data_IF_181588714445
#
_entry.id   IF_181588714445
#
_cell.length_a   1.000
_cell.length_b   1.000
_cell.length_c   1.000
_cell.angle_alpha   90.00
_cell.angle_beta   90.00
_cell.angle_gamma   90.00
#
_symmetry.space_group_name_H-M   'P 1'
#
loop_
_entity.id
_entity.type
_entity.pdbx_description
1 polymer ?
#
# COMPACT_ATOMS: atom_id res chain seq x y z
N UNK A 1 17.44 10.16 -18.62
CA UNK A 1 16.19 10.12 -17.99
C UNK A 1 15.77 9.39 -19.12
N UNK A 2 14.76 8.23 -18.22
CA UNK A 2 13.99 6.97 -18.58
C UNK A 2 12.57 7.38 -18.88
N UNK A 3 11.52 7.05 -19.79
CA UNK A 3 10.33 7.01 -20.13
C UNK A 3 9.48 5.68 -20.24
N UNK A 4 8.88 5.27 -19.59
CA UNK A 4 7.67 4.01 -19.71
C UNK A 4 6.42 4.10 -20.14
N UNK A 5 5.74 3.42 -20.93
CA UNK A 5 4.33 3.78 -21.06
C UNK A 5 3.83 2.43 -20.74
N UNK A 6 3.06 1.77 -20.29
CA UNK A 6 2.19 0.54 -20.61
C UNK A 6 0.68 0.88 -21.00
N UNK A 7 0.23 0.21 -22.05
CA UNK A 7 -0.76 -0.10 -22.71
C UNK A 7 -1.93 -1.29 -22.53
N UNK A 8 -2.76 -1.64 -21.95
CA UNK A 8 -3.81 -2.49 -20.87
C UNK A 8 -5.25 -2.74 -22.32
N UNK A 9 -5.81 -3.84 -22.01
CA UNK A 9 -6.92 -3.80 -22.68
C UNK A 9 -7.71 -4.59 -21.27
N UNK A 10 -9.08 -4.43 -20.99
CA UNK A 10 -9.98 -4.99 -20.10
C UNK A 10 -11.57 -4.65 -20.79
N UNK A 11 -12.73 -6.31 -20.32
CA UNK A 11 -13.32 -5.77 -21.10
C UNK A 11 -14.54 -4.78 -20.62
N UNK A 12 -15.35 -3.91 -20.50
CA UNK A 12 -16.14 -2.97 -20.04
C UNK A 12 -16.36 -3.30 -18.45
N UNK A 13 -17.16 -5.05 -18.65
CA UNK A 13 -17.90 -5.63 -17.64
C UNK A 13 -17.17 -6.04 -16.17
N UNK A 14 -16.05 -6.02 -16.92
CA UNK A 14 -14.62 -6.62 -15.59
C UNK A 14 -13.76 -5.51 -15.05
N UNK A 15 -14.35 -3.88 -15.14
CA UNK A 15 -13.24 -3.14 -14.53
C UNK A 15 -13.59 -3.14 -12.95
N UNK A 16 -12.28 -2.91 -12.69
CA UNK A 16 -12.34 -2.93 -10.85
C UNK A 16 -12.30 -1.54 -10.60
N UNK A 17 -13.39 -0.55 -10.81
CA UNK A 17 -13.47 1.13 -10.16
C UNK A 17 -14.22 1.05 -8.99
N UNK A 18 -14.37 0.27 -8.20
CA UNK A 18 -14.77 0.87 -6.88
C UNK A 18 -16.51 0.94 -6.91
N UNK A 19 -17.16 0.86 -7.77
CA UNK A 19 -18.35 0.34 -8.04
C UNK A 19 -19.35 -0.45 -6.78
N UNK A 20 -18.65 -1.23 -7.11
CA UNK A 20 -19.00 -2.50 -6.09
C UNK A 20 -18.75 -2.31 -4.58
N UNK A 21 -17.82 -1.30 -4.29
CA UNK A 21 -17.78 -1.04 -2.77
C UNK A 21 -19.30 -1.34 -2.04
N UNK A 22 -19.12 -2.02 -0.73
CA UNK A 22 -20.26 -1.67 0.22
C UNK A 22 -19.42 -1.61 1.48
N UNK A 23 -20.80 -1.18 2.23
CA UNK A 23 -20.86 -0.61 3.33
C UNK A 23 -20.27 -2.49 4.20
N UNK A 24 -19.38 -2.34 5.43
CA UNK A 24 -18.87 -3.45 6.01
C UNK A 24 -17.95 -4.55 4.99
N UNK A 25 -17.59 -3.90 3.71
CA UNK A 25 -16.06 -4.51 3.37
C UNK A 25 -15.42 -4.46 4.11
N UNK A 26 -14.60 -5.04 3.58
CA UNK A 26 -12.85 -5.26 4.75
C UNK A 26 -11.59 -4.61 3.40
N UNK A 27 -10.90 -4.24 4.22
CA UNK A 27 -9.77 -3.00 3.68
C UNK A 27 -8.68 -4.15 4.00
N UNK A 28 -8.03 -4.94 3.07
CA UNK A 28 -7.05 -5.87 3.06
C UNK A 28 -5.39 -4.89 2.76
N UNK A 29 -4.59 -4.92 3.32
CA UNK A 29 -2.83 -4.61 2.84
C UNK A 29 -2.59 -6.13 2.09
N UNK A 30 -1.96 -5.72 1.14
CA UNK A 30 -1.02 -6.72 0.38
C UNK A 30 0.48 -6.05 0.91
N UNK A 31 1.11 -6.45 0.97
CA UNK A 31 2.82 -6.15 1.37
C UNK A 31 3.73 -5.89 0.88
N UNK A 32 4.20 -4.27 0.18
CA UNK A 32 5.13 -4.15 -0.02
C UNK A 32 6.38 -4.81 0.07
N UNK A 33 7.82 -4.66 -0.78
CA UNK A 33 8.92 -5.00 -0.56
C UNK A 33 9.95 -3.68 -0.02
N UNK A 34 9.66 -2.61 -0.46
CA UNK A 34 10.21 -1.72 -0.33
C UNK A 34 9.43 -0.37 -0.21
N UNK A 35 10.67 0.69 -0.87
CA UNK A 35 10.10 1.98 -1.25
C UNK A 35 8.90 2.30 -2.39
N UNK A 36 9.47 1.16 -3.79
CA UNK A 36 8.46 0.90 -4.79
C UNK A 36 9.07 2.24 -5.23
N UNK A 37 8.27 2.93 -5.96
CA UNK A 37 9.15 4.51 -7.13
C UNK A 37 8.41 5.95 -6.43
N UNK A 38 8.49 5.86 -4.73
CA UNK A 38 8.15 7.07 -4.29
C UNK A 38 9.04 7.25 -3.22
N UNK A 39 8.99 9.18 -3.07
CA UNK A 39 9.79 9.31 -1.96
C UNK A 39 11.20 9.78 -2.04
N UNK A 40 11.64 9.60 -3.21
CA UNK A 40 13.51 9.42 -3.64
C UNK A 40 14.28 10.63 -3.61
N UNK A 41 13.31 11.59 -3.40
CA UNK A 41 13.54 13.01 -3.42
C UNK A 41 13.62 13.28 -1.95
N UNK A 42 13.07 12.75 -0.60
CA UNK A 42 13.78 12.83 0.18
C UNK A 42 14.88 11.82 0.83
N UNK A 43 14.66 10.94 -0.07
CA UNK A 43 15.67 9.96 0.73
C UNK A 43 17.56 10.05 -0.15
N UNK A 44 17.19 10.77 -0.99
CA UNK A 44 18.33 11.48 -2.23
C UNK A 44 18.74 12.57 -1.17
N UNK A 45 17.82 13.66 -0.54
CA UNK A 45 18.24 14.69 0.10
C UNK A 45 18.85 13.91 1.70
N UNK A 46 18.47 13.17 1.93
CA UNK A 46 19.07 12.39 3.08
C UNK A 46 20.57 11.79 3.08
N UNK A 47 20.63 11.18 2.05
CA UNK A 47 21.94 10.70 1.72
C UNK A 47 22.95 11.92 1.26
N UNK A 48 22.73 13.16 0.90
CA UNK A 48 23.88 14.57 0.42
C UNK A 48 23.85 15.13 1.83
N UNK A 49 22.56 15.16 3.16
CA UNK A 49 23.02 15.80 4.08
C UNK A 49 23.34 15.00 5.14
N UNK A 50 23.27 13.70 5.32
CA UNK A 50 23.44 12.39 6.67
C UNK A 50 23.98 11.82 5.68
N UNK A 51 24.83 11.62 5.31
CA UNK A 51 25.65 10.30 4.58
C UNK A 51 26.18 8.74 5.86
N UNK A 52 26.28 9.41 6.55
CA UNK A 52 26.21 8.00 7.66
C UNK A 52 25.22 7.01 7.43
N UNK A 53 23.81 7.93 6.75
CA UNK A 53 22.86 6.63 6.40
C UNK A 53 23.04 5.38 5.07
N UNK A 54 24.42 6.01 5.09
CA UNK A 54 24.20 4.80 3.95
C UNK A 54 25.61 3.55 4.55
N UNK A 55 25.52 3.55 5.97
CA UNK A 55 25.82 2.65 6.88
C UNK A 55 25.00 1.80 7.41
N UNK A 56 23.60 2.20 7.52
CA UNK A 56 22.78 1.22 7.96
C UNK A 56 22.53 0.60 7.61
N UNK A 57 22.51 -0.97 8.03
CA UNK A 57 21.65 -1.95 8.03
C UNK A 57 20.38 -2.08 7.62
N UNK A 58 19.37 -2.77 7.04
CA UNK A 58 17.97 -2.80 7.38
C UNK A 58 18.05 -4.45 6.98
N UNK A 59 17.35 -5.22 7.93
CA UNK A 59 16.94 -6.99 7.77
C UNK A 59 18.19 -7.37 7.24
N UNK A 60 19.80 -6.90 7.22
CA UNK A 60 20.82 -7.85 6.59
C UNK A 60 21.04 -7.18 5.68
N UNK A 61 20.67 -6.20 4.80
CA UNK A 61 21.12 -5.55 3.62
C UNK A 61 21.36 -4.38 4.00
N UNK A 62 22.73 -3.85 2.85
CA UNK A 62 22.80 -2.33 3.16
C UNK A 62 21.65 -1.50 2.86
N UNK A 63 21.51 -0.32 3.31
CA UNK A 63 20.67 1.08 3.19
C UNK A 63 20.40 1.19 1.52
N UNK A 64 21.36 0.93 0.72
CA UNK A 64 21.34 1.70 -0.85
C UNK A 64 20.69 -0.12 -1.20
N UNK A 65 21.21 -1.30 -0.82
CA UNK A 65 20.25 -2.26 -1.30
C UNK A 65 18.46 -2.41 -1.23
N UNK A 66 17.98 -2.25 0.34
CA UNK A 66 17.16 -2.06 0.60
C UNK A 66 16.09 -0.70 0.00
N UNK A 67 16.93 0.36 -0.44
CA UNK A 67 16.13 1.28 -1.20
C UNK A 67 15.84 1.06 -2.45
N UNK A 68 16.94 0.17 -3.08
CA UNK A 68 17.04 -0.03 -4.49
C UNK A 68 16.14 -1.37 -4.95
N UNK A 69 15.68 -2.38 -4.33
CA UNK A 69 14.59 -3.14 -4.08
C UNK A 69 13.60 -3.11 -5.75
N UNK A 70 13.74 -3.52 -6.30
CA UNK A 70 12.47 -3.79 -7.81
C UNK A 70 10.96 -3.60 -7.07
N UNK A 71 10.36 -3.06 -7.69
CA UNK A 71 9.30 -2.55 -7.45
C UNK A 71 8.42 -4.28 -7.27
N UNK A 72 7.72 -4.63 -6.13
CA UNK A 72 6.90 -6.03 -6.51
C UNK A 72 5.97 -6.19 -7.66
N UNK A 73 5.85 -7.12 -7.99
CA UNK A 73 4.90 -7.07 -9.27
C UNK A 73 3.69 -7.48 -8.50
N UNK A 74 2.99 -6.99 -8.29
CA UNK A 74 1.22 -8.31 -7.97
C UNK A 74 0.56 -8.45 -8.77
N UNK A 75 0.90 -8.66 -10.60
CA UNK A 75 -0.04 -9.06 -11.93
C UNK A 75 -0.33 -10.69 -11.42
N UNK A 76 0.69 -11.43 -11.14
CA UNK A 76 0.99 -12.72 -11.00
C UNK A 76 -0.35 -13.29 -10.11
N UNK A 77 -0.45 -12.70 -8.54
CA UNK A 77 -0.95 -13.40 -7.40
C UNK A 77 -2.43 -12.09 -7.52
N UNK A 78 -2.75 -11.19 -8.08
CA UNK A 78 -3.99 -11.05 -8.72
C UNK A 78 -4.87 -11.40 -9.75
N UNK A 79 -4.30 -11.49 -10.96
CA UNK A 79 -4.91 -11.80 -12.00
C UNK A 79 -6.06 -13.05 -12.01
N UNK A 80 -6.18 -14.21 -10.74
CA UNK A 80 -6.62 -15.25 -10.51
C UNK A 80 -7.84 -14.70 -10.14
N UNK A 81 -8.40 -13.46 -9.49
CA UNK A 81 -8.65 -12.86 -8.75
C UNK A 81 -9.81 -11.73 -9.39
N UNK A 82 -9.72 -11.09 -10.37
CA UNK A 82 -10.07 -10.22 -11.13
C UNK A 82 -11.59 -10.74 -11.77
N UNK A 83 -11.81 -11.88 -11.45
CA UNK A 83 -13.06 -12.57 -12.05
C UNK A 83 -14.30 -12.79 -10.58
N UNK A 84 -13.61 -12.51 -9.33
CA UNK A 84 -14.62 -12.54 -8.40
C UNK A 84 -15.53 -11.55 -8.07
N UNK A 85 -16.64 -12.03 -8.03
CA UNK A 85 -17.54 -10.96 -7.94
C UNK A 85 -17.49 -9.98 -6.17
N UNK A 86 -16.96 -10.20 -5.40
CA UNK A 86 -16.60 -10.33 -4.13
C UNK A 86 -15.27 -9.08 -4.06
N UNK A 87 -14.96 -9.04 -5.26
CA UNK A 87 -13.34 -8.17 -5.10
C UNK A 87 -14.18 -6.78 -5.58
N UNK A 88 -14.31 -5.77 -5.03
CA UNK A 88 -15.03 -4.71 -5.03
C UNK A 88 -13.75 -3.17 -5.57
N UNK A 89 -12.84 -3.37 -4.92
CA UNK A 89 -11.74 -2.19 -5.09
C UNK A 89 -10.50 -2.91 -4.90
N UNK A 90 -9.51 -2.16 -5.58
CA UNK A 90 -8.46 -2.05 -5.74
C UNK A 90 -7.45 -1.07 -5.36
N UNK A 91 -6.57 -0.68 -4.47
CA UNK A 91 -5.82 0.95 -4.85
C UNK A 91 -4.15 0.47 -4.81
N UNK A 92 -3.64 1.07 -5.99
CA UNK A 92 -2.40 0.64 -6.00
C UNK A 92 -1.62 2.07 -5.15
N UNK A 93 -1.06 1.77 -4.27
CA UNK A 93 -0.50 2.92 -3.18
C UNK A 93 1.15 3.01 -3.68
N UNK A 94 0.67 4.57 -4.00
CA UNK A 94 1.97 5.28 -4.85
C UNK A 94 2.14 6.58 -3.70
N UNK A 95 2.61 8.00 -4.51
CA UNK A 95 2.41 8.76 -4.01
C UNK A 95 0.63 9.43 -3.35
N UNK A 96 1.03 10.43 -2.15
CA UNK A 96 -0.55 10.47 -1.37
C UNK A 96 -0.34 9.43 -0.23
N UNK A 97 -0.04 7.65 -0.31
CA UNK A 97 0.41 6.67 0.48
C UNK A 97 -1.32 6.21 0.58
N UNK A 98 -1.85 5.88 1.45
CA UNK A 98 -3.08 4.76 1.47
C UNK A 98 -4.12 5.81 1.38
N UNK A 99 -4.22 6.77 2.09
CA UNK A 99 -4.99 7.89 1.70
C UNK A 99 -5.56 8.14 0.62
N UNK A 100 -4.54 9.25 0.24
CA UNK A 100 -4.28 9.45 -1.25
C UNK A 100 -5.10 8.67 -2.45
N UNK A 101 -4.49 7.50 -2.45
CA UNK A 101 -4.82 6.29 -3.25
C UNK A 101 -5.97 5.52 -2.60
N UNK A 102 -6.45 5.27 -1.95
CA UNK A 102 -7.67 4.46 -1.40
C UNK A 102 -8.89 5.19 -1.89
N UNK A 103 -8.60 6.83 -1.15
CA UNK A 103 -9.77 7.62 -1.62
C UNK A 103 -10.40 7.39 -3.27
N UNK A 104 -9.40 7.50 -4.28
CA UNK A 104 -9.82 7.15 -5.48
C UNK A 104 -10.74 6.10 -5.83
N UNK A 105 -11.04 5.49 -5.16
CA UNK A 105 -12.15 4.20 -4.99
C UNK A 105 -13.04 4.14 -4.79
N UNK A 106 -13.05 5.36 -3.41
CA UNK A 106 -14.43 5.16 -2.49
C UNK A 106 -15.56 5.87 -3.29
N UNK A 107 -17.01 5.13 -3.22
CA UNK A 107 -18.24 5.87 -3.75
C UNK A 107 -18.32 6.79 -2.77
N UNK A 108 -18.84 8.18 -3.16
CA UNK A 108 -19.44 9.25 -2.66
C UNK A 108 -20.13 9.40 -1.00
N UNK A 109 -20.65 8.23 -0.80
CA UNK A 109 -21.59 8.26 0.05
C UNK A 109 -20.87 7.30 1.19
N UNK A 110 -19.73 6.57 0.92
CA UNK A 110 -19.02 5.70 1.32
C UNK A 110 -17.45 6.25 2.03
N UNK A 111 -16.41 5.85 3.19
CA UNK A 111 -15.36 6.06 3.26
C UNK A 111 -15.23 4.91 4.28
N UNK A 112 -13.31 4.86 4.25
CA UNK A 112 -12.49 4.36 4.26
C UNK A 112 -12.07 4.59 5.66
N UNK A 113 -12.15 3.29 6.76
CA UNK A 113 -12.12 3.48 8.37
C UNK A 113 -10.68 2.72 8.49
N UNK A 114 -8.97 3.00 8.42
CA UNK A 114 -8.21 2.26 8.27
C UNK A 114 -7.56 2.76 9.93
N UNK A 115 -6.61 1.46 10.79
CA UNK A 115 -6.06 1.54 11.60
C UNK A 115 -4.56 1.62 11.01
N UNK A 116 -3.89 2.52 11.21
CA UNK A 116 -2.47 2.20 11.05
C UNK A 116 -1.41 1.59 11.80
N UNK A 117 -1.91 1.59 13.08
CA UNK A 117 -1.79 0.46 14.05
C UNK A 117 -1.46 -0.92 13.90
N UNK A 118 -2.34 -1.27 12.75
CA UNK A 118 -2.03 -2.81 12.30
C UNK A 118 -1.12 -2.88 10.77
N UNK A 119 -0.67 -1.43 10.42
CA UNK A 119 0.27 -1.28 9.36
C UNK A 119 1.75 -2.32 9.57
N UNK A 120 1.80 -3.33 8.89
CA UNK A 120 3.73 -3.77 9.19
C UNK A 120 4.06 -2.71 8.50
N UNK A 121 5.09 -1.90 9.05
CA UNK A 121 5.82 -0.75 8.44
C UNK A 121 7.35 -1.78 7.89
N UNK A 122 7.84 -1.28 7.09
CA UNK A 122 9.15 -2.58 6.59
C UNK A 122 9.93 -0.97 7.85
N UNK A 123 11.58 -1.58 8.28
CA UNK A 123 12.17 -0.93 8.82
C UNK A 123 12.55 -0.06 8.34
N UNK A 124 13.05 -0.12 6.52
CA UNK A 124 13.77 1.02 6.27
C UNK A 124 12.91 1.66 6.44
N UNK A 125 11.54 2.50 6.23
CA UNK A 125 10.61 3.16 7.03
C UNK A 125 10.89 3.98 8.63
N UNK A 126 11.56 3.13 9.39
CA UNK A 126 12.24 3.38 10.58
C UNK A 126 13.41 4.53 10.50
N UNK A 127 14.31 3.74 9.84
CA UNK A 127 15.92 4.75 9.21
C UNK A 127 15.15 5.90 8.68
N UNK A 128 14.72 5.73 7.49
CA UNK A 128 14.38 6.69 6.99
C UNK A 128 13.65 8.12 7.69
N UNK A 129 12.42 7.55 8.63
CA UNK A 129 12.15 8.40 9.59
C UNK A 129 13.05 9.07 10.50
N UNK A 130 13.42 8.34 11.04
CA UNK A 130 14.97 8.54 12.35
C UNK A 130 15.62 9.33 11.96
N UNK A 131 16.30 9.48 10.84
CA UNK A 131 17.37 10.08 9.85
C UNK A 131 16.93 11.46 9.53
N UNK A 132 15.40 11.18 8.69
CA UNK A 132 14.96 12.62 8.61
C UNK A 132 14.09 13.35 9.43
N UNK A 133 14.14 12.68 10.62
CA UNK A 133 12.92 13.42 11.66
C UNK A 133 11.57 13.93 11.17
N UNK A 134 11.03 13.20 10.22
CA UNK A 134 10.07 12.72 9.56
C UNK A 134 8.29 12.86 10.29
N UNK A 135 7.48 13.87 10.09
CA UNK A 135 6.59 13.55 11.56
C UNK A 135 5.36 12.20 10.36
N UNK A 136 5.18 11.61 11.41
CA UNK A 136 4.07 10.33 10.72
C UNK A 136 2.91 10.91 9.78
N UNK A 137 2.49 11.78 9.99
CA UNK A 137 1.93 12.43 8.76
C UNK A 137 2.39 12.35 7.19
N UNK A 138 3.78 13.10 7.34
CA UNK A 138 4.26 13.26 6.08
C UNK A 138 5.02 11.80 5.92
N UNK A 139 5.51 10.48 6.70
CA UNK A 139 5.72 9.68 6.23
C UNK A 139 4.42 8.85 5.67
N UNK A 140 3.01 8.86 6.06
CA UNK A 140 1.71 8.18 5.29
C UNK A 140 1.90 8.91 4.17
N UNK A 141 1.96 10.29 3.70
CA UNK A 141 1.38 11.05 2.77
C UNK A 141 2.90 10.45 1.42
N UNK A 142 3.84 10.19 2.31
CA UNK A 142 5.19 10.33 1.00
C UNK A 142 5.20 8.90 0.44
N UNK A 143 5.30 8.36 1.53
CA UNK A 143 5.40 6.32 1.41
C UNK A 143 4.40 5.20 1.39
N UNK A 144 4.43 4.43 0.96
CA UNK A 144 3.65 3.29 1.21
C UNK A 144 3.47 2.61 2.47
N UNK A 145 4.59 3.05 3.45
CA UNK A 145 4.78 2.40 4.66
C UNK A 145 4.72 0.88 4.67
N UNK A 146 4.94 0.35 4.06
CA UNK A 146 4.73 -1.52 3.48
C UNK A 146 3.80 -1.81 3.20
N UNK A 147 2.53 -1.19 2.71
CA UNK A 147 1.69 -1.77 1.81
C UNK A 147 1.52 -1.23 0.40
N UNK A 148 2.06 -2.52 -0.64
CA UNK A 148 1.57 -1.67 -2.09
C UNK A 148 0.52 -1.77 -2.66
N UNK A 149 -0.35 -2.62 -2.07
CA UNK A 149 -2.04 -2.53 -2.70
C UNK A 149 -3.01 -3.16 -1.61
N UNK A 150 -4.19 -2.02 -1.49
CA UNK A 150 -5.29 -1.67 -0.51
C UNK A 150 -5.94 -2.56 -1.37
N UNK A 151 -6.79 -3.68 -1.04
CA UNK A 151 -8.06 -4.51 -1.86
C UNK A 151 -9.18 -4.37 -0.56
N UNK A 152 -9.92 -4.38 -1.43
CA UNK A 152 -11.40 -3.47 -0.96
C UNK A 152 -12.96 -5.05 -1.52
N UNK A 153 -13.21 -6.30 -0.28
CA UNK A 153 -13.56 -7.39 -0.56
C UNK A 153 -14.54 -7.38 0.75
N UNK A 154 -15.27 -8.39 -0.09
CA UNK A 154 -16.52 -8.35 0.79
C UNK A 154 -16.08 -9.76 2.13
N UNK A 155 -16.65 -9.50 3.76
CA UNK A 155 -15.67 -10.40 4.50
C UNK A 155 -15.98 -11.66 4.60
N UNK A 156 -16.84 -12.24 3.85
CA UNK A 156 -17.14 -13.81 3.52
C UNK A 156 -16.10 -13.74 2.33
N UNK A 157 -15.33 -13.48 1.28
CA UNK A 157 -14.35 -14.08 0.46
C UNK A 157 -13.00 -13.59 1.17
N UNK A 158 -12.77 -13.01 2.45
CA UNK A 158 -11.79 -13.10 3.23
C UNK A 158 -10.80 -14.04 3.28
N UNK A 159 -11.37 -15.44 3.54
CA UNK A 159 -10.48 -16.85 3.81
C UNK A 159 -10.20 -17.15 2.42
N UNK A 160 -11.08 -16.84 0.95
CA UNK A 160 -10.57 -17.27 -0.09
C UNK A 160 -9.82 -16.45 -0.40
N UNK A 161 -9.53 -15.14 -0.33
CA UNK A 161 -8.75 -14.28 -0.91
C UNK A 161 -7.30 -14.57 -0.43
N UNK A 162 -7.69 -14.54 0.89
CA UNK A 162 -5.87 -14.53 1.59
C UNK A 162 -5.53 -16.18 1.16
N UNK A 163 -6.26 -17.02 0.87
CA UNK A 163 -5.81 -18.48 0.53
C UNK A 163 -5.12 -18.38 -0.64
N UNK A 164 -5.51 -17.92 -1.50
CA UNK A 164 -4.75 -17.58 -2.42
C UNK A 164 -3.79 -16.77 -2.99
N UNK A 165 -3.90 -15.67 -2.41
CA UNK A 165 -2.78 -15.11 -2.16
C UNK A 165 -1.31 -15.62 -1.87
N UNK A 166 -1.32 -16.23 -0.42
CA UNK A 166 -0.15 -17.06 0.13
C UNK A 166 -0.20 -17.86 -0.50
N UNK A 167 -0.37 -18.58 -1.89
CA UNK A 167 0.06 -19.85 -2.88
C UNK A 167 1.07 -18.82 -3.37
N UNK A 168 1.18 -17.43 -3.68
CA UNK A 168 2.16 -16.38 -4.49
C UNK A 168 3.08 -16.21 -2.76
N UNK A 169 2.83 -16.76 -1.90
CA UNK A 169 3.96 -15.95 -0.70
C UNK A 169 3.49 -14.51 0.06
N UNK A 170 2.30 -13.87 -0.38
CA UNK A 170 2.03 -12.79 -0.41
C UNK A 170 0.92 -12.45 1.06
N UNK A 171 1.13 -12.62 2.30
CA UNK A 171 0.86 -12.52 3.42
C UNK A 171 -0.23 -11.29 3.93
N UNK A 172 -1.57 -11.28 2.67
CA UNK A 172 -2.31 -10.11 3.38
C UNK A 172 -3.21 -10.18 4.76
N UNK A 173 -3.30 -8.71 5.01
CA UNK A 173 -3.86 -8.68 6.27
C UNK A 173 -4.94 -7.91 6.25
N UNK A 174 -5.82 -7.49 6.93
CA UNK A 174 -6.74 -6.61 7.73
C UNK A 174 -6.35 -5.30 8.17
N UNK A 175 -6.47 -4.23 7.35
CA UNK A 175 -6.27 -2.64 7.66
C UNK A 175 -7.33 -2.08 8.16
N UNK A 176 -8.21 -2.08 7.75
CA UNK A 176 -9.42 -1.23 8.17
C UNK A 176 -11.40 -2.13 7.30
N UNK A 177 -11.92 -1.80 7.27
CA UNK A 177 -13.11 -1.59 6.88
C UNK A 177 -14.07 -0.41 6.02
N UNK A 178 -14.78 -0.87 5.35
CA UNK A 178 -15.63 0.62 4.75
C UNK A 178 -17.28 1.02 5.66
N UNK A 179 -17.09 2.19 5.62
CA UNK A 179 -18.34 2.55 6.60
C UNK A 179 -19.38 3.95 6.00
N UNK A 180 -20.08 4.03 6.20
CA UNK A 180 -20.67 5.35 5.73
C UNK A 180 -20.10 6.70 5.98
N UNK A 181 -20.11 7.38 4.92
CA UNK A 181 -19.41 8.58 5.15
C UNK A 181 -19.20 9.59 3.68
N UNK A 182 -18.00 10.31 3.43
CA UNK A 182 -18.06 11.47 2.18
C UNK A 182 -16.70 10.91 1.07
N UNK A 183 -16.65 10.20 1.27
CA UNK A 183 -15.80 10.22 -0.01
C UNK A 183 -13.91 9.79 0.40
N UNK A 184 -13.81 9.79 2.19
CA UNK A 184 -13.05 9.94 2.92
C UNK A 184 -12.02 8.92 3.09
N UNK A 185 -10.75 8.97 3.74
CA UNK A 185 -9.85 7.61 4.30
C UNK A 185 -9.70 8.65 5.80
N UNK A 186 -10.23 7.76 6.90
CA UNK A 186 -10.03 7.91 8.19
C UNK A 186 -8.65 7.13 8.64
N UNK A 187 -8.02 7.81 8.98
CA UNK A 187 -6.54 7.00 9.72
C UNK A 187 -6.73 7.12 11.27
N UNK A 188 -6.98 6.29 11.71
CA UNK A 188 -6.73 6.41 12.66
C UNK A 188 -5.85 5.22 13.80
N UNK A 189 -5.51 5.08 15.14
CA UNK A 189 -4.07 4.46 15.57
C UNK A 189 -2.95 5.42 15.44
N UNK A 190 -2.21 4.75 16.09
CA UNK A 190 -0.56 5.07 15.65
C UNK A 190 0.19 3.81 14.88
N UNK A 191 1.08 4.40 13.81
CA UNK A 191 2.00 3.67 13.23
C UNK A 191 3.47 3.19 14.46
N UNK A 192 3.57 1.89 14.30
CA UNK A 192 4.50 1.03 14.79
C UNK A 192 5.66 0.87 14.16
N UNK A 193 6.90 0.94 14.36
CA UNK A 193 8.30 1.11 13.47
C UNK A 193 8.95 -0.62 14.26
N UNK A 194 9.29 -1.15 13.51
CA UNK A 194 10.65 -2.27 14.26
C UNK A 194 11.53 -1.54 14.56
#
# INVERSE_FOLDING_TARGET
MLNASILGVVDKERIIDGSKIEIGDVVLALPSNGLHTNGYSLVRKLMEEKPEILKETVEGESFLEAILKPHQCYYQMLKGLFGMEELHGLAHITGGGIEGNLNRILPANMSAKVDVGNIRVLPIFGVIKRYGQVPDSDMLRTFNMGVGITMVVKPSALPAVTAHLRQFGCEAYVIGEIVEGNQTVVLEGQLQYP
#
